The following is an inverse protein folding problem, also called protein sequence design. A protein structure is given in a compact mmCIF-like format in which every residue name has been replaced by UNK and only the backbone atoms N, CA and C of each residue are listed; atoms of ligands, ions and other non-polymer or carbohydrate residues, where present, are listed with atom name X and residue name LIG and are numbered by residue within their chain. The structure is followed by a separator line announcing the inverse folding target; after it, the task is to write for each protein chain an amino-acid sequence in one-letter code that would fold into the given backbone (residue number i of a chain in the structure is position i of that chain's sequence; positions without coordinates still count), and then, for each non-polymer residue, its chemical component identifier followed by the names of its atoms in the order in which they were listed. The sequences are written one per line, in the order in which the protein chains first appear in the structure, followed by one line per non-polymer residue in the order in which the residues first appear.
data_IF_790662543458
#
_entry.id   IF_790662543458
#
_cell.length_a   1.000
_cell.length_b   1.000
_cell.length_c   1.000
_cell.angle_alpha   90.00
_cell.angle_beta   90.00
_cell.angle_gamma   90.00
#
_symmetry.space_group_name_H-M   'P 1'
#
loop_
_entity.id
_entity.type
_entity.pdbx_description
1 polymer ?
#
# COMPACT_ATOMS: atom_id res chain seq x y z
N UNK A 1 18.54 -22.67 -11.97
CA UNK A 1 18.17 -21.99 -10.67
C UNK A 1 17.13 -21.52 -11.27
N UNK A 2 16.23 -22.72 -9.92
CA UNK A 2 14.41 -22.04 -9.74
C UNK A 2 14.71 -20.72 -9.43
N UNK A 3 14.05 -19.90 -10.58
CA UNK A 3 13.58 -18.35 -10.18
C UNK A 3 12.86 -18.88 -8.92
N UNK A 4 13.30 -18.42 -7.57
CA UNK A 4 12.11 -18.44 -6.32
C UNK A 4 10.91 -17.47 -7.01
N UNK A 5 9.84 -17.69 -6.56
CA UNK A 5 8.50 -16.75 -6.85
C UNK A 5 8.67 -15.61 -6.03
N UNK A 6 9.44 -14.67 -6.50
CA UNK A 6 9.79 -12.87 -6.28
C UNK A 6 8.37 -12.99 -5.39
N UNK A 7 7.37 -12.78 -6.41
CA UNK A 7 6.31 -12.27 -5.61
C UNK A 7 5.36 -12.92 -4.93
N UNK A 8 5.42 -14.67 -4.38
CA UNK A 8 4.85 -15.13 -2.93
C UNK A 8 5.76 -14.75 -1.64
N UNK A 9 7.09 -14.96 -2.42
CA UNK A 9 8.34 -14.53 -1.79
C UNK A 9 7.67 -12.81 -0.64
N UNK A 10 7.69 -12.35 -1.02
CA UNK A 10 7.28 -10.91 -1.08
C UNK A 10 6.35 -10.32 -0.46
N UNK A 11 4.83 -11.08 -0.92
CA UNK A 11 3.60 -11.24 -0.10
C UNK A 11 3.98 -11.94 1.43
N UNK A 12 4.62 -12.88 1.71
CA UNK A 12 4.86 -13.96 2.75
C UNK A 12 5.81 -12.73 3.98
N UNK A 13 6.55 -11.67 2.94
CA UNK A 13 7.19 -11.01 4.44
C UNK A 13 6.48 -9.48 4.94
N UNK A 14 5.68 -9.37 4.04
CA UNK A 14 4.93 -8.25 4.39
C UNK A 14 3.56 -8.60 5.24
N UNK A 15 3.75 -9.79 5.54
CA UNK A 15 2.53 -10.53 6.44
C UNK A 15 3.51 -9.88 7.80
N UNK A 16 4.60 -9.50 7.99
CA UNK A 16 4.90 -8.90 9.27
C UNK A 16 4.65 -7.21 9.40
N UNK A 17 4.20 -6.56 10.10
CA UNK A 17 3.60 -5.05 10.19
C UNK A 17 4.83 -4.10 10.15
N UNK A 18 5.56 -4.38 10.61
CA UNK A 18 6.94 -3.72 10.59
C UNK A 18 7.31 -3.79 9.31
N UNK A 19 7.84 -4.99 8.37
CA UNK A 19 8.24 -4.76 6.83
C UNK A 19 6.96 -4.38 6.56
N UNK A 20 5.78 -4.47 6.38
CA UNK A 20 4.73 -3.69 5.31
C UNK A 20 4.83 -2.04 5.68
N UNK A 21 4.70 -1.66 6.53
CA UNK A 21 5.29 -0.70 7.17
C UNK A 21 6.57 0.00 6.29
N UNK A 22 7.56 -0.15 6.46
CA UNK A 22 8.95 0.07 5.92
C UNK A 22 8.83 0.16 4.26
N UNK A 23 8.02 -1.08 3.50
CA UNK A 23 7.85 -1.18 2.38
C UNK A 23 6.76 -0.08 1.81
N UNK A 24 5.99 0.51 2.28
CA UNK A 24 4.90 1.61 2.10
C UNK A 24 5.65 2.33 2.23
N UNK A 25 6.35 2.91 3.24
CA UNK A 25 7.21 4.13 3.06
C UNK A 25 8.45 4.64 2.12
N UNK A 26 9.04 3.34 2.32
CA UNK A 26 10.11 4.12 0.79
C UNK A 26 9.73 4.11 -0.35
N UNK A 27 8.06 3.48 -0.80
CA UNK A 27 7.52 3.68 -1.89
C UNK A 27 6.84 5.16 -1.69
N UNK A 28 6.26 5.59 -0.98
CA UNK A 28 5.65 7.08 -0.49
C UNK A 28 6.63 7.51 -0.53
N UNK A 29 7.88 7.49 -0.39
CA UNK A 29 9.14 8.40 -0.27
C UNK A 29 9.62 9.08 -1.67
N UNK A 30 9.44 7.46 -2.84
CA UNK A 30 10.14 7.98 -3.81
C UNK A 30 8.78 8.62 -4.71
N UNK A 31 7.29 8.49 -4.61
CA UNK A 31 6.65 9.21 -4.52
C UNK A 31 6.57 10.84 -4.48
N UNK A 32 7.16 10.79 -3.46
CA UNK A 32 7.84 12.61 -3.09
C UNK A 32 8.45 13.58 -3.05
N UNK A 33 9.52 12.33 -4.30
CA UNK A 33 10.85 12.87 -4.75
C UNK A 33 10.33 12.86 -6.48
N UNK A 34 10.03 11.63 -7.53
CA UNK A 34 9.35 12.28 -8.69
C UNK A 34 7.98 12.55 -9.41
N UNK A 35 6.93 12.76 -7.74
CA UNK A 35 5.54 13.32 -8.46
C UNK A 35 4.76 11.45 -9.09
N UNK A 36 5.69 10.62 -8.88
CA UNK A 36 4.47 9.56 -9.18
C UNK A 36 4.43 7.95 -8.60
N UNK A 37 2.87 8.43 -8.23
CA UNK A 37 1.82 7.60 -7.21
C UNK A 37 1.80 5.88 -7.56
N UNK A 38 2.20 5.54 -9.11
CA UNK A 38 2.23 4.62 -9.23
C UNK A 38 2.71 3.60 -8.19
N UNK A 39 4.49 3.50 -7.69
CA UNK A 39 5.05 2.91 -7.03
C UNK A 39 4.52 2.59 -5.88
N UNK A 40 3.53 3.79 -5.04
CA UNK A 40 3.05 4.04 -3.73
C UNK A 40 1.86 2.65 -4.07
N UNK A 41 1.06 2.77 -5.18
CA UNK A 41 -0.14 2.20 -5.26
C UNK A 41 0.13 0.58 -5.32
N UNK A 42 0.67 0.19 -6.18
CA UNK A 42 1.03 -1.27 -6.41
C UNK A 42 1.77 -1.87 -4.55
N UNK A 43 3.00 -0.92 -3.86
CA UNK A 43 3.39 -1.22 -3.03
C UNK A 43 1.92 -1.35 -2.12
N UNK A 44 1.05 -0.61 -1.79
CA UNK A 44 -0.02 -0.61 -1.55
C UNK A 44 -1.52 -1.77 -1.65
N UNK A 45 -1.31 -2.15 -2.60
CA UNK A 45 -1.52 -3.16 -3.41
C UNK A 45 -1.27 -4.68 -2.84
N UNK A 46 0.01 -4.73 -2.91
CA UNK A 46 0.88 -5.81 -2.57
C UNK A 46 0.88 -5.76 -1.19
N UNK A 47 0.61 -5.23 -0.35
CA UNK A 47 -0.06 -5.20 1.55
C UNK A 47 -1.14 -5.65 1.55
N UNK A 48 -1.89 -4.71 1.10
CA UNK A 48 -3.61 -5.55 0.76
C UNK A 48 -3.55 -6.86 0.23
N UNK A 49 -2.91 -7.22 -0.76
CA UNK A 49 -2.78 -9.14 -1.26
C UNK A 49 -2.02 -9.50 -0.38
N UNK A 50 -1.30 -9.37 0.81
CA UNK A 50 -0.59 -9.95 1.64
C UNK A 50 -1.54 -10.10 2.91
N UNK A 51 -2.57 -9.63 3.03
CA UNK A 51 -3.17 -9.68 4.24
C UNK A 51 -4.19 -10.91 3.69
N UNK A 52 -4.07 -11.13 3.04
CA UNK A 52 -5.14 -12.50 2.14
C UNK A 52 -6.59 -12.22 2.17
N UNK A 53 -6.79 -10.95 2.48
CA UNK A 53 -8.72 -10.43 2.66
C UNK A 53 -9.13 -9.22 2.27
N UNK A 54 -9.07 -9.09 0.58
CA UNK A 54 -9.72 -8.10 0.04
C UNK A 54 -10.62 -7.82 0.55
N UNK A 55 -11.75 -8.59 0.59
CA UNK A 55 -13.06 -8.11 0.52
C UNK A 55 -13.40 -7.56 2.22
N UNK A 56 -12.56 -8.13 3.33
CA UNK A 56 -12.45 -7.69 4.35
C UNK A 56 -11.66 -6.45 4.30
N UNK A 57 -10.58 -6.21 3.83
CA UNK A 57 -10.44 -4.67 3.68
C UNK A 57 -11.38 -4.10 3.16
N UNK A 58 -11.89 -3.90 1.67
CA UNK A 58 -12.97 -2.85 1.53
C UNK A 58 -14.05 -2.73 2.26
N UNK A 59 -14.63 -3.83 2.88
CA UNK A 59 -15.65 -3.47 4.34
C UNK A 59 -15.04 -2.35 5.23
N UNK A 60 -14.07 -2.88 5.83
CA UNK A 60 -13.41 -1.54 6.59
C UNK A 60 -13.23 -0.59 6.77
N UNK A 61 -12.63 -0.51 5.01
CA UNK A 61 -12.67 0.70 4.22
C UNK A 61 -13.88 1.46 3.81
N UNK A 62 -14.61 0.92 3.90
CA UNK A 62 -16.50 0.98 3.78
C UNK A 62 -16.48 1.39 2.12
N UNK A 63 -15.87 1.21 1.29
CA UNK A 63 -15.90 0.85 -0.37
C UNK A 63 -16.09 -0.42 -0.89
N UNK A 64 -16.64 -0.20 -1.92
CA UNK A 64 -16.53 -1.97 -3.03
C UNK A 64 -15.29 -2.21 -3.35
N UNK A 65 -15.14 -3.79 -3.33
CA UNK A 65 -14.01 -3.92 -3.62
C UNK A 65 -13.62 -4.17 -4.99
N UNK A 66 -14.75 -3.54 -6.00
CA UNK A 66 -14.59 -2.97 -7.75
C UNK A 66 -13.67 -1.26 -7.51
N UNK A 67 -14.08 -0.69 -6.26
CA UNK A 67 -13.44 0.43 -6.18
C UNK A 67 -11.99 0.50 -5.65
N UNK A 68 -12.17 -0.54 -4.52
CA UNK A 68 -10.29 -1.05 -4.08
C UNK A 68 -9.72 -1.25 -5.08
N UNK A 69 -9.80 -2.18 -5.95
CA UNK A 69 -8.89 -2.57 -7.28
C UNK A 69 -8.64 -1.55 -8.01
N UNK A 70 -10.18 -0.59 -8.34
CA UNK A 70 -10.08 0.65 -9.10
C UNK A 70 -8.80 1.56 -8.51
N UNK A 71 -8.44 1.92 -7.35
CA UNK A 71 -7.61 2.68 -6.60
C UNK A 71 -6.42 1.79 -6.76
N UNK A 72 -5.82 0.68 -6.21
CA UNK A 72 -5.03 -0.24 -6.54
C UNK A 72 -4.32 -0.35 -7.31
N UNK A 73 -4.98 0.66 -9.05
CA UNK A 73 -4.25 0.03 -10.06
C UNK A 73 -3.41 1.07 -9.89
N UNK A 74 -2.34 0.85 -11.45
CA UNK A 74 -1.07 2.06 -11.75
C UNK A 74 -1.77 3.48 -11.68
N UNK A 75 -2.57 3.72 -12.88
CA UNK A 75 -3.50 4.58 -12.81
C UNK A 75 -4.91 5.27 -11.49
N UNK A 76 -4.69 4.70 -10.52
CA UNK A 76 -5.34 4.68 -9.35
C UNK A 76 -5.27 6.64 -9.12
N UNK A 77 -6.26 6.79 -8.26
CA UNK A 77 -6.32 8.37 -7.76
C UNK A 77 -7.08 8.39 -6.38
N UNK A 78 -7.29 7.59 -5.69
CA UNK A 78 -7.32 7.80 -4.12
C UNK A 78 -7.25 9.25 -4.22
N UNK A 79 -8.58 9.52 -3.23
CA UNK A 79 -8.79 10.63 -2.66
C UNK A 79 -8.17 10.38 -1.01
N UNK A 80 -7.57 11.55 -0.28
CA UNK A 80 -7.49 11.41 1.35
C UNK A 80 -7.95 10.72 1.89
N UNK A 81 -9.09 10.71 1.98
CA UNK A 81 -10.20 9.86 2.30
C UNK A 81 -10.02 8.43 2.55
N UNK A 82 -10.08 8.17 0.81
CA UNK A 82 -10.07 6.31 0.88
C UNK A 82 -8.72 6.15 1.18
N UNK A 83 -7.67 6.76 0.86
CA UNK A 83 -6.72 6.40 1.43
C UNK A 83 -6.35 5.79 2.64
N UNK A 84 -6.91 7.33 3.50
CA UNK A 84 -6.97 6.85 5.12
C UNK A 84 -7.56 5.77 5.16
N UNK A 85 -8.59 5.96 4.90
CA UNK A 85 -9.76 4.55 4.98
C UNK A 85 -9.40 2.92 4.67
N UNK A 86 -7.96 2.97 3.54
CA UNK A 86 -7.55 1.45 3.44
C UNK A 86 -6.34 1.50 4.07
N UNK A 87 -5.72 2.28 4.58
CA UNK A 87 -4.08 2.41 5.36
C UNK A 87 -4.94 1.55 7.21
N UNK A 88 -5.84 2.68 7.17
CA UNK A 88 -6.20 2.02 8.51
C UNK A 88 -7.26 0.28 8.46
N UNK A 89 -7.69 0.27 7.12
CA UNK A 89 -8.04 -1.08 7.48
C UNK A 89 -7.01 -2.20 7.48
N UNK A 90 -5.95 -2.15 6.93
CA UNK A 90 -4.46 -3.22 6.78
C UNK A 90 -3.78 -2.42 7.97
N UNK A 91 -3.85 -1.71 9.57
CA UNK A 91 -3.74 -1.57 10.10
C UNK A 91 -2.61 -0.88 10.14
N UNK A 92 -2.62 0.46 8.78
CA UNK A 92 -1.26 1.49 8.90
C UNK A 92 -1.68 3.12 9.27
N UNK A 93 -0.51 3.50 9.57
CA UNK A 93 -1.18 4.83 9.63
C UNK A 93 0.51 5.39 9.05
N UNK A 94 -0.11 7.08 8.58
CA UNK A 94 0.92 7.84 8.16
C UNK A 94 1.90 8.68 9.20
N UNK A 95 2.97 8.96 9.28
CA UNK A 95 3.68 9.53 10.02
C UNK A 95 4.06 10.83 9.68
N UNK A 96 4.54 12.09 9.91
CA UNK A 96 4.71 13.10 9.21
C UNK A 96 6.44 13.57 10.20
N UNK A 97 7.42 13.78 9.11
CA UNK A 97 8.76 13.94 9.42
C UNK A 97 9.12 15.20 8.61
N UNK A 98 10.01 16.14 9.71
CA UNK A 98 10.69 17.14 9.08
C UNK A 98 11.22 17.07 8.24
N UNK A 99 11.46 18.08 6.88
CA UNK A 99 12.27 18.38 6.12
C UNK A 99 13.33 19.05 6.42
N UNK A 100 14.47 18.10 6.89
CA UNK A 100 15.85 18.66 7.16
C UNK A 100 16.60 19.02 6.06
N UNK A 101 17.05 20.43 6.46
CA UNK A 101 17.63 21.32 5.59
C UNK A 101 16.50 22.06 4.32
N UNK A 102 15.03 22.59 4.45
CA UNK A 102 15.11 23.94 3.68
C UNK A 102 15.33 24.87 4.18
#
# INVERSE_FOLDING_TARGET
MPTKDYQADLLKRLTNSEYAAQYLKAAFDETLADGNRSAFLLALKNVVDATGAMQTVANEAKISRQHLYRILSEEGNPTLETLTSVLRAIGMTIDFKPLVNR
#
